data_IF_908186707970
#
_entry.id   IF_908186707970
#
_cell.length_a   1.000
_cell.length_b   1.000
_cell.length_c   1.000
_cell.angle_alpha   90.00
_cell.angle_beta   90.00
_cell.angle_gamma   90.00
#
_symmetry.space_group_name_H-M   'P 1'
#
loop_
_entity.id
_entity.type
_entity.pdbx_description
1 polymer ?
#
# COMPACT_ATOMS: atom_id res chain seq x y z
N UNK A 1 -5.75 -36.11 -35.48
CA UNK A 1 -6.26 -34.80 -34.92
C UNK A 1 -5.20 -34.87 -33.47
N UNK A 2 -4.38 -33.78 -33.29
CA UNK A 2 -2.96 -33.97 -32.74
C UNK A 2 -4.36 -33.11 -31.34
N UNK A 3 -4.42 -33.49 -30.38
CA UNK A 3 -5.26 -32.79 -29.25
C UNK A 3 -3.82 -32.46 -27.90
N UNK A 4 -2.51 -32.10 -28.63
CA UNK A 4 -1.75 -31.09 -28.22
C UNK A 4 -2.21 -30.25 -27.41
N UNK A 5 -2.27 -29.82 -25.93
CA UNK A 5 -2.17 -28.38 -25.83
C UNK A 5 -0.98 -27.93 -25.93
N UNK A 6 -1.71 -26.36 -26.73
CA UNK A 6 -0.64 -25.62 -27.41
C UNK A 6 0.19 -24.51 -25.86
N UNK A 7 1.54 -24.87 -25.79
CA UNK A 7 2.14 -24.18 -24.45
C UNK A 7 1.44 -22.94 -24.44
N UNK A 8 1.22 -22.66 -23.27
CA UNK A 8 0.90 -21.71 -22.97
C UNK A 8 1.66 -20.55 -22.90
N UNK A 9 1.62 -19.06 -23.45
CA UNK A 9 2.06 -18.33 -23.78
C UNK A 9 3.11 -17.78 -22.59
N UNK A 10 4.63 -17.83 -22.76
CA UNK A 10 5.15 -17.35 -21.82
C UNK A 10 5.10 -16.32 -20.48
N UNK A 11 4.65 -15.21 -20.81
CA UNK A 11 4.06 -13.98 -19.91
C UNK A 11 2.56 -14.68 -19.00
N UNK A 12 2.02 -15.50 -19.63
CA UNK A 12 0.78 -16.19 -18.87
C UNK A 12 1.28 -17.59 -17.97
N UNK A 13 2.46 -18.20 -18.73
CA UNK A 13 2.79 -19.35 -17.49
C UNK A 13 3.63 -18.43 -16.69
N UNK A 14 4.04 -17.08 -16.71
CA UNK A 14 4.57 -16.81 -15.22
C UNK A 14 3.67 -16.41 -14.46
N UNK A 15 2.80 -15.72 -15.02
CA UNK A 15 1.48 -15.66 -14.00
C UNK A 15 0.97 -16.45 -13.61
N UNK A 16 0.89 -17.84 -14.14
CA UNK A 16 0.37 -18.81 -13.45
C UNK A 16 1.63 -19.34 -12.51
N UNK A 17 3.07 -19.06 -12.65
CA UNK A 17 3.80 -19.51 -11.41
C UNK A 17 3.93 -18.84 -11.00
N UNK A 18 3.54 -17.31 -10.45
CA UNK A 18 3.55 -16.69 -9.78
C UNK A 18 2.44 -16.96 -8.57
N UNK A 19 1.50 -17.17 -9.00
CA UNK A 19 0.18 -17.58 -8.36
C UNK A 19 -0.24 -18.77 -7.60
N UNK A 20 1.21 -19.63 -7.86
CA UNK A 20 1.00 -20.75 -7.33
C UNK A 20 2.67 -20.47 -6.18
N UNK A 21 3.33 -19.87 -6.57
CA UNK A 21 4.18 -19.57 -5.44
C UNK A 21 3.55 -18.75 -4.68
N UNK A 22 2.50 -17.70 -4.95
CA UNK A 22 1.90 -17.00 -3.89
C UNK A 22 1.37 -17.95 -2.92
N UNK A 23 0.39 -18.91 -3.38
CA UNK A 23 -0.05 -19.94 -2.67
C UNK A 23 0.40 -20.73 -1.40
N UNK A 24 1.72 -21.40 -2.42
CA UNK A 24 2.48 -22.14 -1.48
C UNK A 24 3.09 -21.40 -0.22
N UNK A 25 3.28 -19.86 -0.22
CA UNK A 25 3.81 -19.16 0.55
C UNK A 25 2.67 -18.75 1.77
N UNK A 26 1.48 -18.74 1.19
CA UNK A 26 0.14 -18.83 2.17
C UNK A 26 0.14 -19.87 3.33
N UNK A 27 0.21 -21.08 2.13
CA UNK A 27 -0.01 -22.29 3.05
C UNK A 27 1.34 -22.87 4.22
N UNK A 28 2.25 -22.28 3.77
CA UNK A 28 3.50 -22.43 5.03
C UNK A 28 3.04 -21.50 5.68
N UNK A 29 2.51 -20.07 5.38
CA UNK A 29 2.53 -19.14 6.80
C UNK A 29 1.39 -19.33 7.52
N UNK A 30 0.36 -20.24 6.90
CA UNK A 30 -0.78 -20.49 7.96
C UNK A 30 -0.48 -21.76 8.55
N UNK A 31 0.18 -23.01 8.19
CA UNK A 31 0.74 -24.07 8.76
C UNK A 31 1.65 -23.63 9.88
N UNK A 32 2.46 -22.21 10.01
CA UNK A 32 3.70 -21.74 11.29
C UNK A 32 2.12 -21.28 12.16
N UNK A 33 1.50 -20.28 11.35
CA UNK A 33 0.49 -19.48 12.53
C UNK A 33 0.50 -20.01 13.95
N UNK A 34 -0.09 -20.91 14.17
CA UNK A 34 -0.12 -21.50 15.48
C UNK A 34 0.49 -21.55 16.21
N UNK A 35 2.08 -21.70 15.80
CA UNK A 35 3.49 -21.71 16.34
C UNK A 35 3.76 -20.65 17.02
N UNK A 36 3.31 -19.42 16.35
CA UNK A 36 3.81 -18.14 16.76
C UNK A 36 3.29 -17.45 16.90
N UNK A 37 1.67 -17.69 17.15
CA UNK A 37 1.01 -16.54 17.58
C UNK A 37 -0.29 -17.58 18.40
N UNK A 38 -0.99 -16.94 19.01
CA UNK A 38 -2.50 -17.35 19.78
C UNK A 38 -3.34 -17.02 18.89
N UNK A 39 -4.42 -17.74 19.04
CA UNK A 39 -5.87 -17.14 17.41
C UNK A 39 -6.04 -15.78 18.52
N UNK A 40 -5.98 -15.14 19.48
CA UNK A 40 -6.54 -14.14 20.29
C UNK A 40 -5.75 -13.21 19.46
N UNK A 41 -4.16 -13.45 19.39
CA UNK A 41 -3.28 -12.48 19.17
C UNK A 41 -3.11 -12.40 17.67
N UNK A 42 -3.41 -13.32 16.69
CA UNK A 42 -3.87 -13.37 15.39
C UNK A 42 -4.84 -12.22 15.24
N UNK A 43 -6.12 -12.79 15.42
CA UNK A 43 -7.40 -11.74 15.24
C UNK A 43 -7.02 -10.26 15.24
N UNK A 44 -6.56 -9.80 16.51
CA UNK A 44 -6.02 -8.44 16.79
C UNK A 44 -5.01 -8.10 15.90
N UNK A 45 -4.07 -8.66 15.15
CA UNK A 45 -3.08 -8.20 14.19
C UNK A 45 -3.64 -7.84 12.92
N UNK A 46 -4.52 -9.24 12.60
CA UNK A 46 -5.35 -8.76 11.54
C UNK A 46 -5.98 -7.58 11.25
N UNK A 47 -6.78 -6.99 12.73
CA UNK A 47 -7.46 -5.83 12.59
C UNK A 47 -6.80 -4.39 12.46
N UNK A 48 -5.58 -4.84 13.56
CA UNK A 48 -4.27 -3.88 13.20
C UNK A 48 -3.73 -3.46 11.83
N UNK A 49 -3.44 -4.62 10.89
CA UNK A 49 -2.85 -4.46 9.82
C UNK A 49 -3.82 -3.51 9.01
N UNK A 50 -5.24 -4.42 9.24
CA UNK A 50 -6.45 -3.23 8.63
C UNK A 50 -6.87 -2.14 8.91
N UNK A 51 -6.71 -1.43 9.55
CA UNK A 51 -6.50 -0.14 10.28
C UNK A 51 -5.48 0.56 9.65
N UNK A 52 -4.10 0.42 9.85
CA UNK A 52 -2.98 0.65 8.93
C UNK A 52 -3.24 0.52 7.48
N UNK A 53 -3.48 -0.14 6.79
CA UNK A 53 -4.17 -0.15 5.71
C UNK A 53 -4.88 0.96 5.21
N UNK A 54 -6.13 1.17 5.98
CA UNK A 54 -6.55 1.74 5.87
C UNK A 54 -6.42 3.54 5.69
N UNK A 55 -5.65 3.30 7.31
CA UNK A 55 -5.14 4.88 7.28
C UNK A 55 -3.78 5.28 6.53
N UNK A 56 -3.46 4.44 5.36
CA UNK A 56 -2.33 4.68 4.72
C UNK A 56 -3.10 4.57 3.16
N UNK A 57 -4.11 4.28 2.60
CA UNK A 57 -5.04 4.40 1.67
C UNK A 57 -5.34 5.82 2.15
N UNK A 58 -6.34 6.18 2.80
CA UNK A 58 -6.96 7.70 3.27
C UNK A 58 -5.71 8.41 2.94
N UNK A 59 -4.82 8.26 3.88
CA UNK A 59 -3.59 9.43 3.53
C UNK A 59 -2.95 9.64 2.48
N UNK A 60 -2.99 8.79 1.59
CA UNK A 60 -2.45 8.65 -0.21
C UNK A 60 -3.80 9.84 -0.68
N UNK A 61 -5.15 9.19 -0.73
CA UNK A 61 -6.68 9.55 -1.12
C UNK A 61 -6.13 11.49 -0.59
N UNK A 62 -6.38 11.57 0.86
CA UNK A 62 -6.37 13.02 0.99
C UNK A 62 -4.93 14.19 0.13
N UNK A 63 -3.43 13.10 0.05
CA UNK A 63 -2.25 13.76 -0.29
C UNK A 63 -2.88 14.44 -1.59
N UNK A 64 -3.42 13.33 -2.85
CA UNK A 64 -3.44 13.52 -3.72
C UNK A 64 -4.79 14.44 -4.22
N UNK A 65 -5.71 14.58 -3.37
CA UNK A 65 -6.46 15.62 -2.89
C UNK A 65 -5.83 17.14 -3.16
N UNK A 66 -5.51 17.51 -1.54
CA UNK A 66 -4.93 18.26 -1.35
C UNK A 66 -3.78 18.72 -2.90
N UNK A 67 -2.98 17.88 -3.31
CA UNK A 67 -2.34 18.28 -4.61
C UNK A 67 -2.81 18.75 -5.57
N UNK A 68 -4.20 17.88 -6.15
CA UNK A 68 -4.89 18.32 -6.62
C UNK A 68 -5.29 19.52 -6.77
N UNK A 69 -5.94 20.43 -5.64
CA UNK A 69 -6.49 21.66 -4.86
C UNK A 69 -5.51 22.75 -5.25
N UNK A 70 -4.01 22.63 -5.16
CA UNK A 70 -2.96 23.65 -5.44
C UNK A 70 -2.03 23.26 -6.70
N UNK A 71 -3.11 22.33 -7.96
CA UNK A 71 -2.89 22.12 -9.35
C UNK A 71 -3.82 23.00 -9.77
N UNK A 72 -4.97 23.97 -9.17
CA UNK A 72 -6.34 24.11 -10.18
C UNK A 72 -5.93 25.38 -10.71
N UNK A 73 -5.24 26.21 -10.69
CA UNK A 73 -4.83 27.55 -11.30
C UNK A 73 -3.47 27.05 -11.89
N UNK A 74 -3.02 25.57 -12.53
CA UNK A 74 -2.00 25.77 -13.16
C UNK A 74 -0.45 26.30 -12.79
N UNK A 75 -0.55 26.42 -11.67
CA UNK A 75 0.78 27.38 -11.07
C UNK A 75 1.84 26.61 -10.40
N UNK A 76 2.96 26.59 -10.42
CA UNK A 76 4.16 25.72 -9.94
C UNK A 76 4.13 26.29 -8.61
N UNK A 77 5.03 25.66 -7.41
CA UNK A 77 5.57 26.82 -6.41
C UNK A 77 5.83 28.11 -6.42
N UNK A 78 6.94 27.97 -7.58
CA UNK A 78 8.30 28.65 -7.95
C UNK A 78 6.94 29.96 -8.68
N UNK A 79 5.98 29.80 -9.13
CA UNK A 79 5.49 30.68 -9.95
C UNK A 79 4.81 31.48 -8.84
N UNK A 80 3.95 30.53 -7.94
CA UNK A 80 3.46 31.35 -7.10
C UNK A 80 4.28 32.27 -6.29
N UNK A 81 5.32 31.62 -5.69
CA UNK A 81 6.65 32.41 -5.18
C UNK A 81 6.60 33.84 -5.83
N UNK A 82 6.58 33.80 -6.65
CA UNK A 82 6.93 35.03 -8.14
C UNK A 82 5.63 35.75 -8.08
N UNK A 83 4.87 35.39 -7.80
CA UNK A 83 3.46 36.17 -8.17
C UNK A 83 3.31 36.82 -6.95
N UNK A 84 2.61 35.91 -5.82
CA UNK A 84 1.89 36.17 -4.39
C UNK A 84 2.79 36.16 -3.77
N UNK A 85 4.04 36.07 -3.54
CA UNK A 85 5.04 35.84 -2.30
C UNK A 85 5.49 34.84 -1.82
N UNK A 86 6.36 34.68 -1.21
CA UNK A 86 7.15 33.60 -0.65
C UNK A 86 5.69 33.32 0.48
N UNK A 87 4.89 34.01 1.83
CA UNK A 87 3.93 33.64 2.92
C UNK A 87 3.04 33.03 2.04
N UNK A 88 2.37 34.13 1.04
CA UNK A 88 1.20 33.09 0.64
C UNK A 88 1.35 31.47 -0.05
N UNK A 89 2.51 31.89 -0.99
CA UNK A 89 2.78 30.50 -1.45
C UNK A 89 2.85 29.25 -0.42
N UNK A 90 3.41 29.55 0.46
CA UNK A 90 3.50 28.69 1.43
C UNK A 90 2.15 28.44 2.21
N UNK A 91 1.33 29.42 2.43
CA UNK A 91 -0.05 29.42 3.00
C UNK A 91 -0.83 27.91 2.21
N UNK A 92 -0.70 28.41 1.34
CA UNK A 92 -1.29 27.74 -0.19
C UNK A 92 -0.99 26.01 0.14
N UNK A 93 0.69 25.88 0.14
CA UNK A 93 1.23 24.65 0.27
C UNK A 93 1.21 23.41 1.36
N UNK A 94 0.54 24.99 2.52
CA UNK A 94 1.08 23.65 3.75
C UNK A 94 0.15 22.77 4.02
N UNK A 95 -1.47 22.52 3.88
CA UNK A 95 -2.55 21.30 3.20
C UNK A 95 -1.37 20.15 3.10
N UNK A 96 -0.67 20.34 1.52
CA UNK A 96 0.12 19.51 0.81
C UNK A 96 1.43 19.04 1.88
N UNK A 97 1.68 19.52 2.29
CA UNK A 97 2.87 19.01 3.31
C UNK A 97 2.31 18.41 4.41
N UNK A 98 1.43 18.92 4.96
CA UNK A 98 0.67 18.21 6.18
C UNK A 98 0.16 16.68 5.74
N UNK A 99 -0.66 16.80 4.52
CA UNK A 99 -0.93 15.45 4.07
C UNK A 99 0.19 14.27 3.74
N UNK A 100 1.05 15.14 3.27
CA UNK A 100 2.93 14.68 2.91
C UNK A 100 3.23 13.92 3.87
N UNK A 101 3.13 14.66 4.79
CA UNK A 101 4.07 14.31 6.40
C UNK A 101 3.01 12.90 6.65
N UNK A 102 1.46 13.16 6.51
CA UNK A 102 0.98 12.04 6.86
C UNK A 102 0.78 10.66 6.48
N UNK A 103 0.81 11.03 4.94
CA UNK A 103 1.10 9.49 4.40
C UNK A 103 2.68 9.09 4.23
N UNK A 104 3.82 10.09 4.92
CA UNK A 104 4.95 9.03 4.88
C UNK A 104 4.48 8.40 6.13
N UNK A 105 3.94 8.94 7.51
CA UNK A 105 4.22 8.29 8.91
C UNK A 105 2.96 7.23 8.45
N UNK A 106 2.42 7.02 8.01
CA UNK A 106 1.44 5.95 7.87
C UNK A 106 1.93 4.96 6.49
N UNK A 107 2.59 5.07 5.88
CA UNK A 107 3.73 4.32 4.82
C UNK A 107 4.71 3.79 5.96
N UNK A 108 5.57 4.75 6.58
CA UNK A 108 6.37 3.75 7.37
C UNK A 108 5.63 2.71 8.67
N UNK A 109 4.60 3.14 9.19
CA UNK A 109 4.49 2.25 10.00
C UNK A 109 3.48 0.60 9.68
N UNK A 110 2.75 1.09 8.29
CA UNK A 110 2.46 0.17 7.61
C UNK A 110 3.27 -1.10 6.93
N UNK A 111 4.69 -0.45 6.92
CA UNK A 111 5.97 -1.14 6.62
C UNK A 111 6.54 -1.78 7.70
N UNK A 112 6.46 -1.31 8.87
CA UNK A 112 7.11 -1.74 9.90
C UNK A 112 6.10 -3.11 10.90
N UNK A 113 4.59 -3.15 10.58
CA UNK A 113 4.30 -3.83 10.94
C UNK A 113 4.51 -5.07 10.19
N UNK A 114 4.52 -5.06 8.62
CA UNK A 114 5.03 -5.96 7.88
C UNK A 114 6.04 -6.86 7.81
N UNK A 115 6.95 -5.95 8.40
CA UNK A 115 8.36 -6.28 8.88
C UNK A 115 7.98 -7.21 9.87
N UNK A 116 7.57 -6.66 11.37
CA UNK A 116 7.45 -7.29 12.59
C UNK A 116 6.31 -8.52 12.10
N UNK A 117 5.70 -8.54 11.81
CA UNK A 117 4.46 -9.84 11.35
C UNK A 117 4.11 -10.72 10.29
N UNK A 118 5.52 -10.61 9.43
CA UNK A 118 5.55 -11.01 8.25
C UNK A 118 4.15 -12.32 7.57
N UNK A 119 4.10 -13.09 8.57
CA UNK A 119 2.91 -14.16 8.83
C UNK A 119 1.46 -13.94 8.99
N UNK A 120 1.38 -12.82 9.55
CA UNK A 120 0.16 -11.86 9.29
C UNK A 120 -0.28 -11.27 7.70
N UNK A 121 0.58 -10.72 7.50
CA UNK A 121 0.93 -9.98 6.25
C UNK A 121 0.82 -10.83 5.14
N UNK A 122 1.11 -11.73 5.12
CA UNK A 122 1.58 -13.23 4.04
C UNK A 122 -0.54 -13.74 4.12
N UNK A 123 -0.97 -13.85 5.95
CA UNK A 123 -2.46 -14.24 5.20
C UNK A 123 -3.49 -13.37 4.34
N UNK A 124 -3.06 -12.28 5.45
CA UNK A 124 -4.12 -10.72 5.02
C UNK A 124 -3.92 -10.87 3.13
N UNK A 125 -2.97 -10.58 3.27
CA UNK A 125 -2.48 -9.52 1.71
C UNK A 125 -2.38 -10.83 0.91
N UNK A 126 -2.28 -12.02 0.88
CA UNK A 126 -2.16 -12.89 -0.29
C UNK A 126 -3.82 -13.45 -0.33
N UNK A 127 -4.50 -13.51 0.02
CA UNK A 127 -6.43 -13.39 0.12
C UNK A 127 -6.86 -12.80 -1.00
N UNK A 128 -6.19 -11.89 -1.94
CA UNK A 128 -6.51 -11.20 -3.14
C UNK A 128 -5.84 -11.52 -4.06
N UNK A 129 -6.84 -12.35 -4.44
CA UNK A 129 -6.80 -12.88 -6.08
C UNK A 129 -7.25 -12.09 -6.77
#
# INVERSE_FOLDING_TARGET
MSTEPRPLDPEKLLDVLKSIDRSLFQLAAAARLPHVYTDTQTDSLKEELGRLKYADKTAYEDLTEASNEVSKDGLTYDQRVSKLGEPEAERIYAPVRRASQVRRDSSVALAKFREEHPLISALVDGTKS
#
